data_IF_001523135581
#
_entry.id   IF_001523135581
#
_cell.length_a   1.000
_cell.length_b   1.000
_cell.length_c   1.000
_cell.angle_alpha   90.00
_cell.angle_beta   90.00
_cell.angle_gamma   90.00
#
_symmetry.space_group_name_H-M   'P 1'
#
loop_
_entity.id
_entity.type
_entity.pdbx_description
1 polymer ?
#
# COMPACT_ATOMS: atom_id res chain seq x y z
N UNK A 1 -53.40 -60.36 10.86
CA UNK A 1 -52.72 -60.29 9.16
C UNK A 1 -51.99 -58.95 9.33
N UNK A 2 -50.06 -59.72 9.56
CA UNK A 2 -49.84 -58.40 8.87
C UNK A 2 -49.59 -57.90 8.10
N UNK A 3 -50.28 -56.87 7.26
CA UNK A 3 -50.19 -56.93 5.59
C UNK A 3 -48.83 -55.89 5.41
N UNK A 4 -48.48 -56.94 4.27
CA UNK A 4 -47.04 -56.83 4.21
C UNK A 4 -46.83 -55.31 3.31
N UNK A 5 -46.13 -54.74 2.72
CA UNK A 5 -45.76 -53.68 2.06
C UNK A 5 -45.41 -54.09 0.53
N UNK A 6 -46.20 -53.46 -0.50
CA UNK A 6 -46.04 -54.48 -1.81
C UNK A 6 -44.99 -53.71 -2.36
N UNK A 7 -44.46 -54.01 -3.16
CA UNK A 7 -43.18 -54.24 -4.16
C UNK A 7 -43.13 -53.06 -4.90
N UNK A 8 -44.27 -52.20 -5.22
CA UNK A 8 -44.41 -50.94 -5.62
C UNK A 8 -43.77 -49.88 -4.69
N UNK A 9 -44.99 -50.00 -3.54
CA UNK A 9 -45.10 -49.22 -2.44
C UNK A 9 -43.36 -48.58 -1.93
N UNK A 10 -42.68 -50.08 -1.69
CA UNK A 10 -41.06 -49.74 -1.35
C UNK A 10 -40.28 -49.17 -2.99
N UNK A 11 -40.51 -49.24 -3.88
CA UNK A 11 -39.92 -48.25 -4.80
C UNK A 11 -40.63 -46.91 -5.18
N UNK A 12 -41.55 -46.76 -4.50
CA UNK A 12 -42.19 -45.55 -4.21
C UNK A 12 -41.56 -44.75 -3.43
N UNK A 13 -41.78 -44.93 -2.61
CA UNK A 13 -40.47 -44.90 -1.07
C UNK A 13 -39.30 -44.43 -1.18
N UNK A 14 -38.16 -45.10 -2.01
CA UNK A 14 -36.90 -45.19 -2.53
C UNK A 14 -36.91 -43.85 -2.95
N UNK A 15 -37.92 -44.21 -4.41
CA UNK A 15 -37.78 -42.78 -5.50
C UNK A 15 -38.42 -41.34 -4.20
N UNK A 16 -39.25 -41.67 -3.23
CA UNK A 16 -39.35 -39.88 -2.65
C UNK A 16 -37.89 -39.92 -1.89
N UNK A 17 -36.97 -40.86 -1.04
CA UNK A 17 -36.32 -40.51 -0.19
C UNK A 17 -35.17 -39.90 -0.96
N UNK A 18 -34.70 -40.59 -2.13
CA UNK A 18 -33.45 -40.05 -3.20
C UNK A 18 -33.94 -38.76 -3.85
N UNK A 19 -35.55 -38.17 -3.88
CA UNK A 19 -35.81 -36.97 -4.33
C UNK A 19 -35.43 -35.55 -2.52
N UNK A 20 -35.94 -36.10 -1.83
CA UNK A 20 -35.58 -35.80 -0.56
C UNK A 20 -34.64 -35.70 -0.07
N UNK A 21 -33.43 -36.21 -0.07
CA UNK A 21 -31.81 -36.60 -0.31
C UNK A 21 -31.61 -35.33 -1.35
N UNK A 22 -31.76 -35.45 -2.09
CA UNK A 22 -31.21 -34.40 -3.56
C UNK A 22 -31.44 -33.00 -3.26
N UNK A 23 -32.44 -32.97 -2.72
CA UNK A 23 -32.72 -31.30 -2.42
C UNK A 23 -32.33 -30.88 -0.94
N UNK A 24 -32.21 -32.19 -0.22
CA UNK A 24 -31.33 -31.76 0.78
C UNK A 24 -30.31 -31.50 0.57
N UNK A 25 -29.58 -32.18 0.02
CA UNK A 25 -28.18 -31.77 -0.45
C UNK A 25 -27.65 -30.55 -1.22
N UNK A 26 -28.94 -30.09 -2.10
CA UNK A 26 -28.42 -28.60 -2.99
C UNK A 26 -28.78 -27.35 -1.25
N UNK A 27 -30.05 -27.76 -0.45
CA UNK A 27 -30.13 -26.31 0.58
C UNK A 27 -28.63 -26.33 1.46
N UNK A 28 -28.10 -28.02 1.63
CA UNK A 28 -27.11 -27.80 2.56
C UNK A 28 -25.86 -27.19 1.94
N UNK A 29 -25.61 -27.70 0.90
CA UNK A 29 -24.73 -26.98 0.47
C UNK A 29 -24.84 -25.41 -0.23
N UNK A 30 -25.90 -24.85 0.02
CA UNK A 30 -26.15 -23.30 -0.62
C UNK A 30 -26.14 -22.48 0.88
N UNK A 31 -26.36 -23.46 1.75
CA UNK A 31 -26.27 -23.21 3.00
C UNK A 31 -24.72 -22.98 3.58
N UNK A 32 -23.79 -24.16 3.25
CA UNK A 32 -22.27 -23.77 3.61
C UNK A 32 -21.91 -22.83 3.13
N UNK A 33 -22.18 -22.97 1.43
CA UNK A 33 -21.57 -21.63 0.61
C UNK A 33 -21.85 -20.05 1.07
N UNK A 34 -23.03 -20.16 1.23
CA UNK A 34 -23.55 -18.60 2.15
C UNK A 34 -22.60 -18.76 3.52
N UNK A 35 -22.53 -19.52 4.20
CA UNK A 35 -21.99 -19.47 5.40
C UNK A 35 -20.51 -18.95 5.45
N UNK A 36 -19.89 -19.65 4.59
CA UNK A 36 -18.65 -19.53 3.77
C UNK A 36 -18.45 -17.90 3.00
N UNK A 37 -18.89 -17.62 2.51
CA UNK A 37 -18.73 -16.03 2.13
C UNK A 37 -19.45 -15.31 2.88
N UNK A 38 -20.21 -15.36 4.18
CA UNK A 38 -19.85 -14.47 5.44
C UNK A 38 -19.24 -14.45 6.17
N UNK A 39 -18.29 -15.28 6.65
CA UNK A 39 -16.93 -15.52 6.97
C UNK A 39 -15.75 -14.90 6.35
N UNK A 40 -16.10 -15.25 5.02
CA UNK A 40 -15.18 -14.30 4.56
C UNK A 40 -15.28 -12.50 4.25
N UNK A 41 -16.13 -12.68 4.00
CA UNK A 41 -16.77 -10.58 4.42
C UNK A 41 -16.72 -10.23 6.05
N UNK A 42 -16.66 -11.58 7.04
CA UNK A 42 -16.27 -10.76 8.16
C UNK A 42 -14.86 -10.50 8.20
N UNK A 43 -13.88 -11.33 7.82
CA UNK A 43 -12.34 -11.32 7.96
C UNK A 43 -12.23 -9.79 7.06
N UNK A 44 -13.08 -9.78 5.60
CA UNK A 44 -12.31 -8.78 5.29
C UNK A 44 -12.62 -7.59 5.65
N UNK A 45 -13.72 -7.43 6.74
CA UNK A 45 -14.08 -5.96 7.25
C UNK A 45 -13.73 -6.16 8.75
N UNK A 46 -13.15 -6.86 8.94
CA UNK A 46 -12.21 -6.77 9.96
C UNK A 46 -10.77 -6.18 9.32
N UNK A 47 -10.27 -6.63 8.68
CA UNK A 47 -8.77 -6.49 8.07
C UNK A 47 -9.25 -4.65 7.50
N UNK A 48 -10.16 -4.27 7.27
CA UNK A 48 -10.69 -2.92 6.61
C UNK A 48 -10.69 -2.06 7.30
N UNK A 49 -11.30 -2.33 8.91
CA UNK A 49 -10.94 -1.41 10.58
C UNK A 49 -9.95 -1.22 10.88
N UNK A 50 -8.96 -2.12 10.61
CA UNK A 50 -7.63 -2.20 11.47
C UNK A 50 -6.91 -1.05 10.29
N UNK A 51 -6.94 -1.27 9.22
CA UNK A 51 -5.92 -0.46 8.34
C UNK A 51 -6.67 0.86 8.47
N UNK A 52 -8.14 1.05 8.28
CA UNK A 52 -8.92 2.62 8.60
C UNK A 52 -8.13 2.95 10.11
N UNK A 53 -8.69 2.65 10.97
CA UNK A 53 -7.97 3.00 12.27
C UNK A 53 -7.10 3.43 12.48
N UNK A 54 -5.71 2.66 12.07
CA UNK A 54 -4.15 2.92 12.10
C UNK A 54 -4.01 4.07 11.27
N UNK A 55 -4.31 4.38 10.32
CA UNK A 55 -4.58 5.28 9.07
C UNK A 55 -5.11 6.97 10.08
N UNK A 56 -6.69 6.87 10.37
CA UNK A 56 -6.83 7.97 11.19
C UNK A 56 -5.96 8.17 12.47
N UNK A 57 -5.73 7.43 12.75
CA UNK A 57 -4.53 7.65 14.05
C UNK A 57 -3.14 8.29 13.47
N UNK A 58 -2.54 7.71 12.53
CA UNK A 58 -0.90 8.19 12.19
C UNK A 58 -1.70 9.30 11.67
N UNK A 59 -2.72 9.97 10.94
CA UNK A 59 -2.75 11.40 10.33
C UNK A 59 -3.69 12.20 11.10
N UNK A 60 -3.99 11.64 12.38
CA UNK A 60 -4.42 12.95 13.26
C UNK A 60 -3.04 13.78 14.02
N UNK A 61 -2.41 12.87 13.84
CA UNK A 61 -0.99 13.33 14.66
C UNK A 61 -0.29 14.00 13.34
N UNK A 62 -0.31 14.14 11.68
CA UNK A 62 0.51 14.72 11.41
C UNK A 62 1.32 15.47 11.35
N UNK A 63 2.44 15.80 10.83
CA UNK A 63 3.81 16.99 10.66
C UNK A 63 3.72 17.71 9.48
N UNK A 64 2.83 18.62 9.54
CA UNK A 64 2.73 19.53 8.62
C UNK A 64 4.04 20.00 8.00
N UNK A 65 5.13 20.20 8.73
CA UNK A 65 5.66 20.83 9.10
C UNK A 65 7.29 19.75 8.22
N UNK A 66 6.99 18.24 8.90
CA UNK A 66 8.13 17.55 8.33
C UNK A 66 7.63 17.14 6.85
N UNK A 67 8.20 15.91 6.00
CA UNK A 67 8.01 15.74 4.70
C UNK A 67 7.28 14.71 4.97
N UNK A 68 6.33 14.91 4.13
CA UNK A 68 5.37 13.94 3.13
C UNK A 68 6.28 13.40 1.46
N UNK A 69 6.39 12.45 1.57
CA UNK A 69 7.01 12.06 0.40
C UNK A 69 5.41 10.45 -0.42
N UNK A 70 5.15 10.85 -1.48
CA UNK A 70 4.42 9.86 -1.50
C UNK A 70 4.56 9.44 -3.28
N UNK A 71 4.82 8.39 -4.03
CA UNK A 71 5.17 7.87 -5.15
C UNK A 71 3.81 7.03 -5.26
N UNK A 72 3.08 7.36 -6.75
CA UNK A 72 2.45 6.40 -7.33
C UNK A 72 2.65 6.04 -8.24
N UNK A 73 2.17 4.59 -8.33
CA UNK A 73 2.83 3.91 -8.97
C UNK A 73 1.47 2.63 -9.39
N UNK A 74 1.68 2.05 -10.82
CA UNK A 74 0.37 1.87 -11.85
C UNK A 74 1.29 0.89 -12.76
N UNK A 75 0.71 -0.37 -12.25
CA UNK A 75 0.73 -1.94 -13.30
C UNK A 75 -0.34 -1.92 -14.25
N UNK A 76 -0.26 -2.82 -15.10
CA UNK A 76 -1.55 -3.40 -15.97
C UNK A 76 -1.53 -4.98 -14.97
N UNK A 77 -2.86 -4.99 -15.13
CA UNK A 77 -3.51 -6.36 -14.92
C UNK A 77 -2.90 -7.52 -15.75
N UNK A 78 -2.76 -8.65 -16.03
CA UNK A 78 -2.01 -9.44 -16.77
C UNK A 78 -3.43 -10.21 -17.48
N UNK A 79 -4.27 -10.14 -16.68
CA UNK A 79 -5.40 -11.28 -16.55
C UNK A 79 -6.42 -10.73 -16.94
N UNK A 80 -6.43 -9.25 -17.11
CA UNK A 80 -7.56 -8.03 -17.32
C UNK A 80 -8.11 -8.57 -19.11
N UNK A 81 -9.37 -8.67 -19.28
CA UNK A 81 -10.07 -9.04 -20.71
C UNK A 81 -11.18 -8.25 -20.98
N UNK A 82 -11.15 -6.93 -20.98
CA UNK A 82 -12.13 -6.34 -21.08
C UNK A 82 -11.69 -5.36 -22.51
N UNK A 83 -12.44 -4.70 -22.66
CA UNK A 83 -12.44 -4.36 -24.54
C UNK A 83 -11.54 -3.35 -24.39
N UNK A 84 -11.38 -2.07 -23.52
CA UNK A 84 -10.51 -1.32 -23.27
C UNK A 84 -9.87 -1.77 -22.93
N UNK A 85 -8.48 -1.86 -23.60
CA UNK A 85 -7.18 -2.21 -22.43
C UNK A 85 -6.65 -0.90 -21.50
N UNK A 86 -7.14 0.32 -21.85
CA UNK A 86 -6.61 1.36 -20.91
C UNK A 86 -8.29 1.79 -20.13
N UNK A 87 -9.13 0.72 -20.09
CA UNK A 87 -10.15 1.37 -18.55
C UNK A 87 -9.30 1.53 -17.23
N UNK A 88 -9.77 2.01 -16.69
CA UNK A 88 -8.95 1.87 -14.79
C UNK A 88 -8.80 0.89 -14.47
N UNK A 89 -9.99 -0.19 -14.65
CA UNK A 89 -9.71 -1.49 -13.70
C UNK A 89 -8.92 -2.56 -14.96
N UNK A 90 -8.11 -1.89 -15.78
CA UNK A 90 -6.76 -2.93 -16.23
C UNK A 90 -5.80 -2.40 -15.23
N UNK A 91 -5.64 -1.68 -14.83
CA UNK A 91 -4.31 -1.42 -13.67
C UNK A 91 -5.06 -1.67 -12.30
N UNK A 92 -3.73 -1.72 -11.43
CA UNK A 92 -3.42 -2.39 -10.52
C UNK A 92 -2.47 -0.74 -9.81
N UNK A 93 -2.70 -0.27 -8.26
CA UNK A 93 -2.04 0.64 -7.70
C UNK A 93 -0.77 -0.14 -6.86
N UNK A 94 0.09 0.36 -6.67
CA UNK A 94 1.53 0.06 -5.67
C UNK A 94 2.12 1.31 -4.68
N UNK A 95 1.24 2.46 -4.62
CA UNK A 95 1.66 3.10 -4.15
C UNK A 95 2.86 3.71 -2.99
N UNK A 96 3.53 4.11 -2.61
CA UNK A 96 4.06 4.17 -1.30
C UNK A 96 4.18 5.75 -0.63
N UNK A 97 4.17 5.77 0.65
CA UNK A 97 4.14 7.39 1.26
C UNK A 97 4.69 6.76 2.34
N UNK A 98 5.33 8.14 2.66
CA UNK A 98 6.05 8.31 4.48
C UNK A 98 5.65 9.88 4.20
N UNK A 99 5.40 9.30 5.74
CA UNK A 99 5.26 11.22 6.52
C UNK A 99 5.59 11.29 7.93
N UNK A 100 5.75 12.22 8.35
CA UNK A 100 6.37 12.33 10.07
C UNK A 100 4.54 12.30 10.59
N UNK A 101 4.56 11.87 11.86
CA UNK A 101 3.29 11.75 12.54
C UNK A 101 4.49 12.61 14.20
N UNK A 102 3.05 12.63 15.31
CA UNK A 102 3.28 12.70 16.63
C UNK A 102 2.14 11.96 17.48
N UNK A 103 2.97 11.09 18.55
CA UNK A 103 1.87 10.43 19.03
C UNK A 103 3.15 9.58 20.62
N UNK A 104 2.60 8.58 20.48
CA UNK A 104 3.32 7.79 21.58
C UNK A 104 4.17 6.69 21.04
N UNK A 105 4.88 6.69 20.28
CA UNK A 105 5.80 5.40 19.78
C UNK A 105 6.65 5.10 20.73
N UNK A 106 7.05 3.73 20.76
CA UNK A 106 7.96 3.11 21.75
C UNK A 106 8.33 2.07 20.67
N UNK A 107 10.04 1.90 20.17
CA UNK A 107 10.37 0.57 19.48
C UNK A 107 10.23 -0.95 20.18
N UNK A 108 10.23 -2.11 19.69
CA UNK A 108 9.72 -2.81 20.32
C UNK A 108 10.95 -4.31 20.33
N UNK A 109 12.20 -3.74 19.60
CA UNK A 109 13.53 -4.39 19.19
C UNK A 109 14.39 -3.90 20.57
N UNK A 110 14.41 -2.81 20.56
CA UNK A 110 15.16 -2.08 21.28
C UNK A 110 15.50 -2.44 23.02
N UNK A 111 16.73 -2.44 23.41
CA UNK A 111 17.01 -2.54 24.62
C UNK A 111 17.75 -1.63 25.09
N UNK A 112 17.87 -0.34 25.78
CA UNK A 112 16.42 -0.51 26.53
C UNK A 112 15.79 0.30 25.65
N UNK A 113 14.08 0.11 25.89
CA UNK A 113 12.97 0.88 25.31
C UNK A 113 13.09 2.06 24.99
N UNK A 114 13.32 2.36 23.15
CA UNK A 114 13.39 3.42 22.56
C UNK A 114 11.97 4.09 22.91
N UNK A 115 11.93 5.65 23.36
CA UNK A 115 10.72 6.26 23.02
C UNK A 115 10.63 7.13 22.65
N UNK A 116 9.43 7.83 21.54
CA UNK A 116 9.71 8.94 20.89
C UNK A 116 8.04 9.78 20.88
N UNK A 117 7.79 10.84 21.01
CA UNK A 117 6.42 11.49 20.54
C UNK A 117 6.71 11.92 19.26
N UNK A 118 7.50 11.73 18.03
CA UNK A 118 7.89 11.88 16.58
C UNK A 118 8.12 10.66 15.99
N UNK A 119 7.75 9.80 14.72
CA UNK A 119 7.68 9.18 14.17
C UNK A 119 7.72 9.02 12.56
N UNK A 120 8.62 8.60 11.88
CA UNK A 120 8.74 8.84 10.52
C UNK A 120 8.20 7.57 10.20
N UNK A 121 6.66 7.42 9.68
CA UNK A 121 5.40 6.16 9.46
C UNK A 121 5.60 5.87 7.62
N UNK A 122 5.94 4.70 7.26
CA UNK A 122 5.61 4.58 6.12
C UNK A 122 4.93 3.32 5.49
N UNK A 123 3.97 3.61 4.70
CA UNK A 123 3.30 2.79 4.29
C UNK A 123 3.61 2.16 2.49
N UNK A 124 3.62 1.02 2.38
CA UNK A 124 4.48 0.18 1.01
C UNK A 124 3.42 -1.29 0.96
N UNK A 125 3.10 -1.77 -0.14
CA UNK A 125 3.56 -3.24 -0.46
C UNK A 125 4.92 -3.58 -0.50
N UNK A 126 4.29 -4.92 0.41
CA UNK A 126 5.94 -5.54 0.89
C UNK A 126 6.44 -6.10 -0.20
N UNK A 127 7.89 -6.11 -0.31
CA UNK A 127 8.55 -7.38 -1.34
C UNK A 127 9.22 -8.79 -0.10
N UNK A 128 8.83 -9.58 -0.99
CA UNK A 128 9.28 -10.45 0.06
C UNK A 128 10.59 -11.03 -0.62
N UNK A 129 11.78 -12.04 0.42
CA UNK A 129 12.27 -12.34 -0.08
C UNK A 129 12.29 -13.40 -1.66
N UNK A 130 13.28 -13.47 -2.61
CA UNK A 130 12.86 -14.04 -3.70
C UNK A 130 13.52 -15.66 -3.47
N UNK A 131 13.79 -16.52 -3.80
CA UNK A 131 14.64 -17.59 -4.04
C UNK A 131 15.66 -18.10 -4.95
N UNK A 132 15.49 -16.30 -6.08
CA UNK A 132 17.11 -16.74 -6.75
C UNK A 132 17.56 -15.60 -6.49
N UNK A 133 18.80 -15.38 -6.91
CA UNK A 133 19.81 -14.48 -6.83
C UNK A 133 19.83 -12.92 -6.86
N UNK A 134 18.38 -12.72 -7.49
CA UNK A 134 17.96 -11.27 -7.62
C UNK A 134 17.13 -10.54 -6.73
N UNK A 135 17.11 -11.35 -5.30
CA UNK A 135 16.93 -10.30 -4.18
C UNK A 135 15.99 -10.52 -3.30
N UNK A 136 14.76 -9.68 -4.60
CA UNK A 136 13.44 -9.99 -3.35
C UNK A 136 12.63 -10.29 -4.89
N UNK A 137 11.16 -10.77 -4.16
CA UNK A 137 10.22 -10.67 -5.33
C UNK A 137 9.14 -9.07 -5.17
N UNK A 138 9.24 -8.19 -6.13
CA UNK A 138 8.60 -7.21 -5.54
C UNK A 138 6.72 -7.43 -5.77
N UNK A 139 5.98 -6.09 -5.25
CA UNK A 139 4.52 -6.68 -5.06
C UNK A 139 3.91 -6.65 -6.23
N UNK A 140 4.18 -6.43 -7.17
CA UNK A 140 3.71 -6.47 -8.89
C UNK A 140 3.88 -7.88 -9.35
N UNK A 141 4.91 -8.58 -8.98
CA UNK A 141 5.44 -10.07 -9.27
C UNK A 141 4.85 -10.68 -8.16
N UNK A 142 3.64 -10.65 -7.25
CA UNK A 142 2.95 -11.82 -6.36
C UNK A 142 1.65 -11.81 -6.58
N UNK A 143 1.47 -12.61 -6.71
CA UNK A 143 -0.22 -13.02 -6.58
C UNK A 143 -1.00 -12.09 -6.02
N UNK A 144 -2.31 -11.39 -5.86
CA UNK A 144 -3.00 -10.17 -4.93
C UNK A 144 -3.64 -10.69 -3.72
N UNK A 145 -3.46 -11.86 -3.67
CA UNK A 145 -4.02 -12.73 -2.40
C UNK A 145 -3.01 -13.07 -1.43
N UNK A 146 -1.32 -12.57 -1.84
CA UNK A 146 -0.50 -13.46 -1.10
C UNK A 146 0.21 -12.04 -1.18
N UNK A 147 -0.18 -10.39 -1.25
CA UNK A 147 0.81 -9.35 -1.19
C UNK A 147 0.01 -8.94 0.37
N UNK A 148 1.27 -8.19 0.88
CA UNK A 148 0.92 -7.57 2.51
C UNK A 148 1.07 -6.28 2.39
N UNK A 149 0.62 -5.14 3.10
CA UNK A 149 0.55 -3.99 3.19
C UNK A 149 1.66 -3.66 4.62
N UNK A 150 2.55 -3.15 4.76
CA UNK A 150 3.59 -3.03 6.08
C UNK A 150 3.31 -1.61 5.98
N UNK A 151 3.51 -1.25 7.43
CA UNK A 151 3.44 0.32 8.02
C UNK A 151 4.65 0.73 8.82
N UNK A 152 6.13 0.73 8.21
CA UNK A 152 6.82 0.98 8.80
C UNK A 152 7.44 2.19 9.99
N UNK A 153 7.50 1.92 11.11
CA UNK A 153 7.43 3.08 12.02
C UNK A 153 9.28 2.86 12.30
N UNK A 154 9.91 4.61 12.19
CA UNK A 154 10.53 4.95 12.69
C UNK A 154 10.67 6.30 14.10
N UNK A 155 10.69 5.65 15.14
CA UNK A 155 11.09 6.49 16.26
C UNK A 155 12.40 7.55 16.02
N UNK A 156 12.14 8.88 15.87
CA UNK A 156 13.05 10.09 15.76
C UNK A 156 13.61 10.61 17.07
N UNK A 157 14.93 9.79 17.46
CA UNK A 157 15.50 10.37 19.10
C UNK A 157 16.79 11.26 18.64
N UNK A 158 16.38 12.07 19.04
CA UNK A 158 17.71 13.15 18.92
C UNK A 158 19.47 12.39 19.25
N UNK A 159 19.70 12.25 18.41
CA UNK A 159 21.55 11.98 19.17
C UNK A 159 21.70 13.15 20.04
N UNK A 160 22.37 12.16 21.04
CA UNK A 160 23.36 12.92 22.43
C UNK A 160 24.68 13.40 21.71
N UNK A 161 25.14 12.85 20.88
CA UNK A 161 26.65 12.71 20.30
C UNK A 161 26.86 12.72 18.81
N UNK A 162 27.56 13.80 18.14
CA UNK A 162 27.55 14.03 16.86
C UNK A 162 27.75 12.50 15.79
N UNK A 163 28.43 11.26 16.33
CA UNK A 163 28.82 10.14 16.28
C UNK A 163 27.68 9.26 16.26
N UNK A 164 26.63 9.58 17.14
CA UNK A 164 25.43 8.50 16.70
C UNK A 164 24.59 9.05 16.17
N UNK A 165 24.57 10.12 15.52
CA UNK A 165 23.12 10.68 14.59
C UNK A 165 23.48 9.51 13.15
N UNK A 166 22.41 9.50 12.45
CA UNK A 166 22.22 9.14 11.19
C UNK A 166 23.08 9.39 10.67
N UNK A 167 24.03 8.27 10.06
CA UNK A 167 24.48 9.08 8.69
C UNK A 167 24.61 7.56 7.85
N UNK A 168 24.06 8.11 6.67
CA UNK A 168 23.17 6.88 5.60
C UNK A 168 24.35 7.07 4.51
N UNK A 169 25.62 8.07 4.58
CA UNK A 169 26.51 8.01 3.40
C UNK A 169 27.43 6.83 2.81
N UNK A 170 27.79 6.15 4.07
CA UNK A 170 28.44 5.04 3.61
C UNK A 170 27.60 3.74 3.70
N UNK A 171 26.36 3.69 3.78
CA UNK A 171 25.69 2.39 3.81
C UNK A 171 25.81 1.31 3.04
N UNK A 172 25.98 0.06 3.32
CA UNK A 172 25.91 -1.18 1.92
C UNK A 172 24.69 -1.07 1.78
N UNK A 173 24.03 -2.00 0.61
CA UNK A 173 22.65 -2.28 0.18
C UNK A 173 21.79 -3.50 1.77
N UNK A 174 23.00 -3.95 2.70
CA UNK A 174 22.64 -4.88 2.90
C UNK A 174 21.88 -3.62 4.50
N UNK A 175 22.87 -2.89 5.22
CA UNK A 175 22.71 -1.89 5.93
C UNK A 175 21.28 -1.08 5.50
N UNK A 176 21.01 -0.49 4.66
CA UNK A 176 19.98 -0.28 3.73
C UNK A 176 18.80 -1.01 4.03
N UNK A 177 18.56 -2.30 3.39
CA UNK A 177 17.48 -2.95 3.75
C UNK A 177 17.23 -3.20 5.39
N UNK A 178 17.62 -3.39 6.24
CA UNK A 178 18.06 -3.69 7.65
C UNK A 178 17.36 -2.26 8.32
N UNK A 179 17.84 -0.63 7.73
CA UNK A 179 17.14 0.14 8.33
C UNK A 179 16.20 0.45 7.88
N UNK A 180 15.63 0.23 6.42
CA UNK A 180 14.18 0.80 6.14
C UNK A 180 13.46 -0.46 6.31
N UNK A 181 13.40 -1.88 6.80
CA UNK A 181 12.60 -2.90 6.76
C UNK A 181 12.33 -3.00 8.78
N UNK A 182 14.11 -3.57 9.40
CA UNK A 182 13.84 -3.73 10.30
C UNK A 182 14.59 -2.81 11.77
N UNK A 183 14.78 -1.75 11.40
CA UNK A 183 15.27 -0.58 12.34
C UNK A 183 13.84 -0.69 12.93
N UNK A 184 13.63 0.16 13.99
CA UNK A 184 12.12 1.00 14.35
C UNK A 184 12.74 2.27 14.75
N UNK A 185 14.00 2.97 14.92
CA UNK A 185 13.95 4.14 15.33
C UNK A 185 14.84 5.16 14.28
N UNK A 186 15.01 6.32 14.23
CA UNK A 186 16.33 7.13 13.37
C UNK A 186 17.22 8.41 14.49
N UNK A 187 18.35 8.13 15.14
CA UNK A 187 19.07 8.48 15.86
C UNK A 187 19.27 10.29 14.82
N UNK A 188 18.18 11.06 15.02
CA UNK A 188 18.14 12.32 14.16
C UNK A 188 16.94 12.90 14.77
N UNK A 189 16.98 14.06 14.61
CA UNK A 189 15.75 15.31 15.25
C UNK A 189 14.86 15.21 13.79
N UNK A 190 13.42 15.94 13.77
CA UNK A 190 13.25 16.17 13.02
C UNK A 190 13.71 17.50 11.93
N UNK A 191 13.76 18.12 12.89
CA UNK A 191 14.92 19.50 12.51
C UNK A 191 15.78 19.29 11.66
N UNK A 192 16.93 18.20 12.43
CA UNK A 192 17.89 17.67 11.67
C UNK A 192 17.45 16.66 10.38
N UNK A 193 16.50 15.96 10.46
CA UNK A 193 15.68 15.75 8.99
C UNK A 193 15.61 16.48 7.51
N UNK A 194 14.97 17.33 7.86
CA UNK A 194 14.31 18.64 7.18
C UNK A 194 15.86 19.12 6.76
N UNK A 195 17.00 19.04 7.16
CA UNK A 195 18.54 19.44 7.13
C UNK A 195 19.64 18.41 6.40
N UNK A 196 19.20 17.58 5.99
CA UNK A 196 19.26 16.70 5.30
C UNK A 196 20.27 16.96 4.48
N UNK A 197 21.23 17.15 3.39
CA UNK A 197 21.57 17.38 2.04
C UNK A 197 20.76 16.77 1.31
N UNK A 198 20.49 17.82 0.06
CA UNK A 198 19.47 17.01 -0.85
C UNK A 198 19.82 15.97 -1.65
N UNK A 199 21.45 15.50 -1.73
CA UNK A 199 22.03 14.32 -2.62
C UNK A 199 21.59 13.15 -1.72
N UNK A 200 21.80 13.32 -0.22
CA UNK A 200 21.85 12.21 0.91
C UNK A 200 20.33 11.63 0.53
N UNK A 201 19.62 12.87 0.69
CA UNK A 201 18.14 12.72 1.19
C UNK A 201 17.58 12.03 -0.39
N UNK A 202 17.71 12.41 -1.51
CA UNK A 202 17.34 11.70 -2.60
C UNK A 202 17.61 10.05 -2.51
N UNK A 203 18.64 9.64 -1.59
CA UNK A 203 19.30 8.09 -1.61
C UNK A 203 18.45 7.59 -0.15
N UNK A 204 17.87 7.99 0.18
CA UNK A 204 17.18 7.95 1.52
C UNK A 204 15.40 7.41 0.79
N UNK A 205 15.19 8.89 0.33
CA UNK A 205 13.83 8.76 -0.23
C UNK A 205 13.18 7.42 -1.47
N UNK A 206 14.54 7.06 -2.38
CA UNK A 206 14.78 6.21 -3.52
C UNK A 206 14.73 4.75 -2.34
N UNK A 207 15.21 4.94 -1.47
CA UNK A 207 14.64 3.47 -0.63
C UNK A 207 13.47 2.93 -0.17
N UNK A 208 12.71 4.42 0.61
CA UNK A 208 11.62 4.21 0.70
C UNK A 208 10.54 4.22 0.15
N UNK A 209 11.39 4.67 -1.08
CA UNK A 209 10.18 4.77 -2.07
C UNK A 209 10.19 3.59 -3.48
N UNK A 210 10.84 2.70 -3.17
CA UNK A 210 11.59 1.78 -3.84
C UNK A 210 11.49 2.08 -5.64
N UNK A 211 12.40 3.59 -5.86
CA UNK A 211 12.18 3.89 -7.17
C UNK A 211 13.50 4.72 -7.03
N UNK A 212 13.67 5.23 -8.27
CA UNK A 212 14.71 6.16 -8.78
C UNK A 212 14.07 7.34 -8.94
N UNK A 213 14.26 8.59 -8.29
CA UNK A 213 13.87 9.63 -8.06
C UNK A 213 14.34 10.16 -9.56
N UNK A 214 13.96 10.86 -10.02
CA UNK A 214 13.91 11.40 -11.46
C UNK A 214 14.70 12.89 -10.87
N UNK A 215 15.32 13.48 -11.35
CA UNK A 215 16.32 15.38 -11.26
C UNK A 215 17.84 15.37 -11.65
N UNK A 216 18.29 16.26 -11.59
CA UNK A 216 19.13 16.89 -11.28
C UNK A 216 20.56 16.07 -10.86
N UNK A 217 20.06 15.14 -9.63
CA UNK A 217 21.11 14.13 -8.62
C UNK A 217 20.20 13.28 -8.97
N UNK A 218 20.79 12.22 -9.06
CA UNK A 218 20.02 10.95 -8.88
C UNK A 218 20.49 9.93 -7.91
N UNK A 219 19.96 9.38 -7.39
CA UNK A 219 20.13 8.39 -6.14
C UNK A 219 21.67 7.27 -6.40
N UNK A 220 22.52 6.93 -5.58
CA UNK A 220 23.61 6.20 -5.89
C UNK A 220 23.01 5.30 -5.07
N UNK A 221 21.85 4.70 -4.54
CA UNK A 221 21.86 3.61 -3.55
C UNK A 221 21.28 2.24 -5.13
N UNK A 222 21.67 0.80 -4.71
CA UNK A 222 21.34 0.08 -5.43
C UNK A 222 19.63 -0.04 -5.23
N UNK A 223 18.87 -0.42 -6.64
CA UNK A 223 17.59 -1.05 -6.36
C UNK A 223 17.65 -2.42 -5.59
N UNK A 224 17.98 -3.22 -5.41
CA UNK A 224 18.51 -4.64 -4.60
C UNK A 224 18.15 -3.62 -3.24
N UNK A 225 18.75 -2.36 -2.46
CA UNK A 225 18.54 -2.09 -1.15
C UNK A 225 16.82 -1.57 -0.53
N UNK A 226 16.24 -1.51 -1.93
CA UNK A 226 15.21 -0.15 -1.75
C UNK A 226 14.05 -1.09 -1.37
N UNK A 227 12.70 -0.58 -0.40
CA UNK A 227 11.28 -1.08 -0.04
C UNK A 227 11.55 -1.80 0.74
N UNK A 228 10.49 -2.30 1.36
CA UNK A 228 10.47 -2.92 2.32
C UNK A 228 10.20 -4.48 1.93
N UNK A 229 11.29 -5.17 2.84
CA UNK A 229 11.15 -6.76 2.74
C UNK A 229 10.80 -7.57 4.36
N UNK A 230 9.72 -8.00 4.22
CA UNK A 230 9.21 -8.92 4.93
C UNK A 230 9.43 -10.33 4.54
N UNK A 231 9.98 -11.26 5.56
CA UNK A 231 10.40 -12.89 5.38
C UNK A 231 9.50 -13.16 7.00
N UNK A 232 8.20 -13.53 6.33
CA UNK A 232 7.72 -13.87 7.46
C UNK A 232 8.06 -15.58 7.95
N UNK A 233 9.04 -15.82 7.77
CA UNK A 233 10.02 -17.15 8.52
C UNK A 233 10.87 -16.23 9.52
N UNK A 234 10.96 -15.37 9.34
CA UNK A 234 11.79 -14.08 10.85
C UNK A 234 10.99 -13.75 11.31
N UNK A 235 10.69 -13.93 12.85
CA UNK A 235 9.95 -12.96 13.98
C UNK A 235 9.92 -11.44 13.67
N UNK A 236 11.45 -11.46 13.23
CA UNK A 236 11.74 -10.33 13.14
C UNK A 236 11.44 -9.02 12.42
N UNK A 237 10.45 -9.15 11.48
CA UNK A 237 9.84 -7.97 10.48
C UNK A 237 8.83 -8.04 10.60
N UNK A 238 7.84 -8.60 11.18
CA UNK A 238 6.58 -8.94 11.10
C UNK A 238 5.66 -7.79 12.52
N UNK A 239 6.36 -6.77 12.88
CA UNK A 239 5.80 -5.91 13.84
C UNK A 239 5.70 -4.50 12.85
N UNK A 240 5.87 -4.37 11.48
CA UNK A 240 5.40 -3.90 10.18
C UNK A 240 4.81 -3.87 9.54
N UNK A 241 3.92 -5.49 9.79
CA UNK A 241 3.32 -6.00 9.07
C UNK A 241 1.80 -5.36 9.90
N UNK A 242 1.00 -4.60 8.82
CA UNK A 242 -0.18 -4.01 9.11
C UNK A 242 -1.33 -5.07 9.07
N UNK A 243 -1.40 -5.47 7.39
CA UNK A 243 -2.26 -6.57 7.21
C UNK A 243 -1.88 -7.38 5.56
N UNK A 244 -2.59 -8.94 5.96
CA UNK A 244 -1.83 -9.45 4.62
C UNK A 244 -3.11 -9.75 3.47
N UNK A 245 -2.98 -10.18 2.46
CA UNK A 245 -3.88 -9.85 1.46
C UNK A 245 -4.76 -8.98 0.82
N UNK A 246 -3.81 -7.52 0.92
CA UNK A 246 -3.81 -6.76 0.64
C UNK A 246 -3.33 -6.56 -1.58
N UNK A 247 -4.34 -6.60 -2.05
CA UNK A 247 -3.68 -6.96 -3.83
C UNK A 247 -3.51 -5.34 -3.90
N UNK A 248 -4.22 -4.25 -3.70
CA UNK A 248 -4.25 -2.65 -4.32
C UNK A 248 -3.53 -1.69 -2.94
N UNK A 249 -3.34 -1.01 -3.14
CA UNK A 249 -2.47 0.00 -2.41
C UNK A 249 -2.49 1.22 -3.17
N UNK A 250 -3.89 2.29 -2.96
CA UNK A 250 -3.40 3.91 -3.71
C UNK A 250 -3.76 5.05 -3.04
N UNK A 251 -2.78 5.75 -3.01
CA UNK A 251 -3.65 7.49 -2.58
C UNK A 251 -3.45 7.94 -3.26
N UNK A 252 -4.69 9.29 -3.22
CA UNK A 252 -4.69 10.19 -3.80
C UNK A 252 -5.38 11.65 -3.40
N UNK A 253 -5.06 12.12 -3.98
CA UNK A 253 -5.38 13.87 -3.00
C UNK A 253 -6.57 14.45 -3.83
N UNK A 254 -7.75 14.80 -3.19
CA UNK A 254 -8.79 15.61 -3.83
C UNK A 254 -8.13 17.30 -4.30
N UNK A 255 -8.08 17.30 -5.80
CA UNK A 255 -7.74 18.75 -6.32
C UNK A 255 -8.88 19.15 -6.56
N UNK A 256 -9.58 20.56 -5.75
CA UNK A 256 -10.44 21.30 -5.96
C UNK A 256 -10.04 22.58 -7.80
N UNK A 257 -8.46 22.45 -7.82
CA UNK A 257 -8.32 22.64 -9.28
C UNK A 257 -9.24 21.72 -10.80
N UNK A 258 -8.62 20.42 -10.42
CA UNK A 258 -9.14 19.42 -11.17
C UNK A 258 -10.27 18.97 -11.03
N UNK A 259 -11.43 19.46 -9.52
CA UNK A 259 -12.47 18.43 -9.23
C UNK A 259 -12.83 17.07 -9.31
N UNK A 260 -11.74 16.35 -9.18
CA UNK A 260 -11.42 15.16 -8.67
C UNK A 260 -10.37 14.74 -7.72
N UNK A 261 -9.97 13.02 -7.41
CA UNK A 261 -8.61 12.81 -7.04
C UNK A 261 -7.89 12.35 -7.71
N UNK A 262 -6.70 13.34 -7.72
CA UNK A 262 -5.33 12.63 -8.25
C UNK A 262 -4.51 12.10 -7.65
N UNK A 263 -3.16 11.46 -8.54
CA UNK A 263 -3.84 11.22 -9.81
C UNK A 263 -4.29 9.40 -9.93
N UNK A 264 -4.66 10.00 -10.98
CA UNK A 264 -5.50 8.67 -11.76
C UNK A 264 -4.68 8.53 -13.13
N UNK A 265 -4.66 6.99 -13.45
CA UNK A 265 -4.30 6.29 -15.07
C UNK A 265 -5.01 6.76 -16.15
N UNK A 266 -6.47 6.59 -16.35
CA UNK A 266 -7.28 7.08 -17.04
C UNK A 266 -8.45 7.76 -16.54
N UNK A 267 -8.25 9.43 -16.30
CA UNK A 267 -9.45 9.74 -15.70
C UNK A 267 -10.61 9.72 -16.75
N UNK A 268 -10.74 9.48 -17.86
CA UNK A 268 -12.18 9.82 -18.86
C UNK A 268 -12.48 7.68 -19.55
N UNK A 269 -11.61 7.46 -19.28
CA UNK A 269 -11.88 5.81 -19.46
C UNK A 269 -11.85 5.79 -20.60
N UNK A 270 -11.49 6.50 -21.75
CA UNK A 270 -11.17 5.72 -23.08
C UNK A 270 -9.79 5.12 -23.69
N UNK A 271 -9.92 5.17 -24.76
CA UNK A 271 -8.97 3.73 -24.58
C UNK A 271 -7.55 4.69 -25.21
N UNK A 272 -7.07 5.58 -24.82
CA UNK A 272 -5.35 6.61 -24.64
C UNK A 272 -5.34 7.36 -23.49
N UNK A 273 -3.96 6.80 -23.20
CA UNK A 273 -3.55 7.75 -21.41
C UNK A 273 -2.89 8.46 -22.10
N UNK A 274 -2.76 9.07 -23.32
CA UNK A 274 -1.54 10.35 -23.83
C UNK A 274 -2.33 11.74 -23.72
N UNK A 275 -3.93 11.41 -24.18
CA UNK A 275 -4.10 12.81 -23.26
C UNK A 275 -4.95 13.24 -22.62
N UNK A 276 -4.61 12.51 -21.18
CA UNK A 276 -5.58 12.49 -19.94
C UNK A 276 -4.77 11.82 -18.67
N UNK A 277 -4.05 11.42 -19.03
CA UNK A 277 -3.27 10.63 -17.90
C UNK A 277 -2.30 11.26 -16.72
N UNK A 278 -2.14 11.18 -15.79
CA UNK A 278 -1.60 11.95 -14.70
C UNK A 278 -0.44 10.81 -14.45
N UNK A 279 -0.26 10.17 -14.79
CA UNK A 279 1.25 9.07 -15.01
C UNK A 279 2.02 9.23 -16.15
N UNK A 280 3.44 9.36 -15.96
CA UNK A 280 4.24 9.36 -16.93
C UNK A 280 4.19 8.33 -17.71
N UNK A 281 4.62 8.41 -18.68
CA UNK A 281 3.99 7.50 -20.04
C UNK A 281 5.77 7.33 -20.86
N UNK A 282 5.30 6.37 -21.59
CA UNK A 282 6.55 6.34 -22.07
C UNK A 282 5.76 4.97 -23.80
N UNK A 283 5.62 6.40 -25.04
CA UNK A 283 5.29 6.15 -26.00
C UNK A 283 3.30 6.22 -25.47
N UNK A 284 2.79 5.11 -25.84
CA UNK A 284 1.24 5.01 -25.01
C UNK A 284 0.78 4.30 -24.22
N UNK A 285 2.30 3.90 -23.23
CA UNK A 285 1.98 3.52 -21.99
C UNK A 285 2.42 4.05 -21.23
N UNK A 286 1.69 3.28 -19.52
CA UNK A 286 2.72 3.99 -18.52
C UNK A 286 4.19 3.48 -18.57
N UNK A 287 4.77 4.70 -18.19
CA UNK A 287 6.50 4.33 -18.21
C UNK A 287 7.07 3.61 -17.19
N UNK A 288 7.68 2.71 -17.20
CA UNK A 288 8.03 1.22 -16.60
C UNK A 288 9.12 1.81 -14.90
N UNK A 289 9.82 2.69 -15.24
CA UNK A 289 10.84 2.92 -14.07
C UNK A 289 10.50 4.20 -13.85
N UNK A 290 9.88 5.43 -14.32
CA UNK A 290 9.75 6.59 -13.78
C UNK A 290 8.18 6.66 -13.44
N UNK A 291 8.42 6.99 -12.39
CA UNK A 291 7.25 7.39 -11.94
C UNK A 291 6.38 9.09 -10.97
N UNK A 292 5.17 9.16 -11.39
CA UNK A 292 4.83 10.31 -10.63
C UNK A 292 5.14 10.17 -9.20
N UNK A 293 5.26 11.34 -8.86
CA UNK A 293 5.54 11.51 -7.07
C UNK A 293 5.42 12.94 -7.01
N UNK A 294 5.42 12.89 -5.31
CA UNK A 294 5.17 14.57 -4.48
C UNK A 294 6.52 14.78 -3.61
N UNK A 295 6.99 15.37 -3.26
CA UNK A 295 8.14 15.12 -2.42
C UNK A 295 7.61 16.56 -1.55
N UNK A 296 6.98 16.93 -0.33
CA UNK A 296 6.60 18.42 0.22
C UNK A 296 7.35 18.12 1.66
N UNK A 297 7.69 19.45 2.16
CA UNK A 297 7.66 20.79 1.48
C UNK A 297 9.02 20.78 0.87
N UNK A 298 9.18 22.17 -0.11
CA UNK A 298 10.51 22.37 -0.59
C UNK A 298 10.67 21.45 -1.49
N UNK A 299 10.60 20.10 -1.96
CA UNK A 299 10.97 19.03 -2.69
C UNK A 299 10.42 19.37 -4.30
N UNK A 300 9.64 18.36 -4.87
CA UNK A 300 9.21 18.48 -6.15
C UNK A 300 8.13 17.76 -6.27
N UNK A 301 7.25 18.16 -7.09
CA UNK A 301 6.03 17.39 -7.68
C UNK A 301 6.20 16.97 -8.97
N UNK A 302 5.98 15.60 -9.18
CA UNK A 302 5.96 14.92 -11.24
C UNK A 302 5.31 14.57 -11.42
N UNK A 303 4.00 14.87 -12.04
CA UNK A 303 2.98 14.76 -12.40
C UNK A 303 2.60 14.82 -13.79
N UNK A 304 1.95 14.29 -14.68
CA UNK A 304 2.05 14.39 -16.19
C UNK A 304 0.77 15.64 -16.55
N UNK A 305 0.74 16.55 -16.99
CA UNK A 305 -0.45 17.38 -17.80
C UNK A 305 -0.73 18.34 -16.66
N UNK A 306 0.10 18.21 -15.22
CA UNK A 306 -0.26 18.90 -14.25
C UNK A 306 1.14 19.94 -13.65
N UNK A 307 1.20 21.28 -14.27
CA UNK A 307 2.58 21.67 -13.66
C UNK A 307 2.36 23.02 -12.57
N UNK A 308 2.67 22.46 -11.77
CA UNK A 308 2.70 23.42 -10.08
C UNK A 308 3.89 23.99 -9.64
N UNK A 309 4.05 25.11 -9.13
CA UNK A 309 4.86 26.20 -9.08
C UNK A 309 5.97 25.52 -7.85
N UNK A 310 7.10 25.19 -7.56
CA UNK A 310 7.86 24.52 -6.59
C UNK A 310 7.94 25.39 -5.20
N UNK A 311 7.86 26.45 -5.81
CA UNK A 311 7.91 27.95 -4.79
C UNK A 311 6.74 27.55 -4.41
N UNK A 312 5.60 26.94 -4.59
CA UNK A 312 4.09 26.55 -3.53
C UNK A 312 4.20 25.21 -3.02
N UNK A 313 5.34 24.59 -3.36
CA UNK A 313 5.23 22.84 -2.21
C UNK A 313 5.71 23.22 -0.92
N UNK A 314 4.51 24.25 0.05
CA UNK A 314 5.06 24.35 1.41
C UNK A 314 4.08 24.06 2.13
N UNK A 315 3.92 24.71 3.33
CA UNK A 315 2.94 24.43 4.29
C UNK A 315 1.53 25.29 3.99
N UNK A 316 2.05 26.90 3.64
CA UNK A 316 0.66 27.37 3.17
C UNK A 316 0.02 27.02 2.11
N UNK A 317 0.39 26.11 1.17
CA UNK A 317 -0.64 25.64 0.14
C UNK A 317 -0.60 24.29 0.36
N UNK A 318 -0.35 23.10 1.13
CA UNK A 318 0.25 21.97 1.13
C UNK A 318 -1.77 21.51 0.76
N UNK A 319 -2.91 22.08 1.06
CA UNK A 319 -4.09 21.55 0.70
C UNK A 319 -4.55 21.93 -0.96
N UNK A 320 -3.62 22.55 -1.43
CA UNK A 320 -3.60 22.94 -3.38
C UNK A 320 -2.55 22.24 -4.19
N UNK A 321 -1.60 21.09 -3.27
CA UNK A 321 -0.31 20.65 -3.70
C UNK A 321 -1.21 19.03 -4.18
N UNK A 322 -0.81 19.37 -5.58
CA UNK A 322 -1.59 18.27 -6.00
C UNK A 322 -1.29 17.13 -5.77
N UNK A 323 -2.31 15.92 -5.64
CA UNK A 323 -2.21 14.81 -4.70
C UNK A 323 -2.05 14.64 -3.42
N UNK A 324 -1.81 15.98 -3.21
CA UNK A 324 -1.76 16.16 -1.14
C UNK A 324 -3.37 16.78 -0.97
N UNK A 325 -3.69 17.60 -1.10
CA UNK A 325 -5.02 18.46 -1.17
C UNK A 325 -5.91 18.61 -0.24
N UNK A 326 -6.65 18.88 0.06
CA UNK A 326 -7.31 18.91 1.62
C UNK A 326 -7.81 17.36 2.26
N UNK A 327 -7.72 16.42 1.56
CA UNK A 327 -8.46 15.02 1.49
C UNK A 327 -7.27 13.85 0.43
N UNK A 328 -7.15 12.90 1.56
CA UNK A 328 -6.11 11.90 0.99
C UNK A 328 -7.75 10.79 0.70
N UNK A 329 -7.44 10.47 -0.18
CA UNK A 329 -8.37 8.81 -0.56
C UNK A 329 -7.48 7.45 -0.47
N UNK A 330 -7.69 6.50 0.29
CA UNK A 330 -6.38 5.18 0.40
C UNK A 330 -7.90 4.39 -0.12
N UNK A 331 -7.20 4.02 -1.18
CA UNK A 331 -8.35 2.70 -1.54
C UNK A 331 -7.39 1.56 -1.61
N UNK A 332 -8.09 0.27 -1.21
CA UNK A 332 -7.63 -0.89 -0.89
C UNK A 332 -8.10 -2.01 -1.20
N UNK A 333 -7.98 -3.25 -2.00
CA UNK A 333 -8.33 -4.21 -2.78
C UNK A 333 -8.15 -5.46 -1.56
N UNK A 334 -9.19 -6.02 -0.94
CA UNK A 334 -8.49 -6.81 0.28
C UNK A 334 -9.34 -8.61 -0.23
N UNK A 335 -8.53 -9.35 -0.04
CA UNK A 335 -8.63 -11.01 -0.33
C UNK A 335 -8.98 -11.88 1.11
N UNK A 336 -10.18 -12.55 1.02
CA UNK A 336 -9.70 -13.47 2.20
C UNK A 336 -9.11 -14.61 2.35
N UNK A 337 -8.35 -14.98 3.24
CA UNK A 337 -7.36 -16.06 3.50
C UNK A 337 -7.68 -17.61 3.04
N UNK A 338 -9.33 -17.52 2.24
CA UNK A 338 -9.49 -18.91 1.95
C UNK A 338 -9.80 -18.68 0.48
N UNK A 339 -9.71 -17.92 0.01
CA UNK A 339 -9.78 -17.86 -1.49
C UNK A 339 -11.72 -17.43 -2.01
N UNK A 340 -12.48 -17.66 -1.04
CA UNK A 340 -13.85 -17.52 -1.44
C UNK A 340 -14.20 -16.60 -2.20
N UNK A 341 -13.61 -15.51 -1.80
CA UNK A 341 -13.85 -14.03 -2.68
C UNK A 341 -12.68 -13.72 -4.02
N UNK A 342 -12.98 -14.46 -4.76
CA UNK A 342 -11.38 -14.85 -5.72
C UNK A 342 -11.43 -13.60 -6.21
N UNK A 343 -12.09 -12.06 -6.30
CA UNK A 343 -11.74 -10.85 -7.46
C UNK A 343 -11.51 -9.95 -5.83
N UNK A 344 -11.58 -10.69 -4.56
CA UNK A 344 -11.59 -9.28 -3.63
C UNK A 344 -12.59 -8.63 -3.82
N UNK A 345 -12.65 -7.43 -2.29
CA UNK A 345 -13.55 -6.59 -2.62
C UNK A 345 -12.38 -5.29 -2.26
N UNK A 346 -12.75 -4.20 -3.11
CA UNK A 346 -12.30 -2.91 -3.38
C UNK A 346 -12.65 -1.65 -2.05
N UNK A 347 -12.15 -1.38 -1.41
CA UNK A 347 -12.80 -0.34 -0.35
C UNK A 347 -11.92 0.74 -0.65
N UNK A 348 -12.42 2.01 0.04
CA UNK A 348 -11.80 3.52 0.15
C UNK A 348 -12.57 3.52 1.71
N UNK A 349 -11.49 4.71 2.03
CA UNK A 349 -11.42 5.16 3.22
C UNK A 349 -11.04 6.70 2.83
N UNK A 350 -11.36 7.51 3.73
CA UNK A 350 -10.86 9.28 2.88
C UNK A 350 -10.61 9.60 4.49
N UNK A 351 -9.50 10.92 4.61
CA UNK A 351 -8.21 11.03 5.68
C UNK A 351 -8.41 12.82 5.48
N UNK A 352 -9.19 13.89 5.81
CA UNK A 352 -9.15 15.08 5.78
C UNK A 352 -7.78 15.26 6.53
N UNK A 353 -6.93 15.96 5.69
CA UNK A 353 -6.06 17.04 6.18
C UNK A 353 -6.51 18.65 6.51
N UNK A 354 -6.90 19.08 6.91
CA UNK A 354 -8.13 20.39 7.16
C UNK A 354 -7.55 20.39 8.85
N UNK A 355 -8.00 19.57 9.64
CA UNK A 355 -8.53 19.18 10.58
C UNK A 355 -6.97 19.48 11.59
#
# INVERSE_FOLDING_TARGET
MRKAFTLIELVVALGILAVVLSFAGVIFRVSIDSHRIALANAEIMQKLRVIAEQLDTDFRGLRRDGDIFIIWDAARKSEYRGANANDPAAFERFDRMMFFTTGDFQAYKADPPVRGNVARVCYSLVSRPADNAAGRLKPQRQEPVNRMLARTVHVLVPAAAAADRLDTRSFTDEQWREWSSSLEYDNISLQEWMQIPRAEKIDILSVIGDVTIAGDTQSTTSEAARGVVIDLTQPDPVHALLCEGVGQFAVQGWSDAEQRWIPQVNPNGDERLEDDSDFLLEGGDLHPEHKPGVWYPHGALTLRNITYPASQIDETHLHEVPGLGRALKFTFTLYDSKGVLASGRTFTHIVYLDN
#
